data_IF_717924408209
#
_entry.id   IF_717924408209
#
_cell.length_a   1.000
_cell.length_b   1.000
_cell.length_c   1.000
_cell.angle_alpha   90.00
_cell.angle_beta   90.00
_cell.angle_gamma   90.00
#
_symmetry.space_group_name_H-M   'P 1'
#
loop_
_entity.id
_entity.type
_entity.pdbx_description
1 polymer ?
#
# COMPACT_ATOMS: atom_id res chain seq x y z
N UNK A 1 -21.95 -15.81 13.17
CA UNK A 1 -20.39 -15.14 12.80
C UNK A 1 -21.11 -14.94 11.15
N UNK A 2 -20.91 -13.54 11.10
CA UNK A 2 -21.01 -13.07 9.42
C UNK A 2 -20.54 -13.33 8.76
N UNK A 3 -20.99 -13.94 7.38
CA UNK A 3 -20.78 -14.18 6.08
C UNK A 3 -19.85 -12.98 5.54
N UNK A 4 -18.27 -13.14 5.61
CA UNK A 4 -17.29 -12.65 4.88
C UNK A 4 -17.42 -12.78 3.32
N UNK A 5 -17.69 -12.08 2.48
CA UNK A 5 -17.61 -11.93 1.40
C UNK A 5 -16.56 -11.76 0.52
N UNK A 6 -15.82 -12.23 -0.53
CA UNK A 6 -14.40 -11.71 -0.94
C UNK A 6 -15.34 -11.59 -2.70
N UNK A 7 -14.62 -10.22 -2.78
CA UNK A 7 -14.82 -9.92 -4.46
C UNK A 7 -14.41 -8.91 -4.65
N UNK A 8 -14.63 -9.20 -6.60
CA UNK A 8 -13.65 -7.85 -6.86
C UNK A 8 -14.20 -6.21 -6.90
N UNK A 9 -13.07 -5.40 -6.82
CA UNK A 9 -13.58 -4.28 -6.24
C UNK A 9 -14.83 -3.68 -7.74
N UNK A 10 -15.65 -2.49 -7.27
CA UNK A 10 -16.45 -2.10 -7.91
C UNK A 10 -16.02 -0.59 -7.82
N UNK A 11 -16.54 0.50 -8.46
CA UNK A 11 -16.39 1.70 -8.47
C UNK A 11 -17.13 2.16 -7.48
N UNK A 12 -18.56 1.69 -6.71
CA UNK A 12 -19.32 2.14 -5.74
C UNK A 12 -18.49 2.26 -4.35
N UNK A 13 -17.49 0.92 -4.07
CA UNK A 13 -16.39 0.97 -3.05
C UNK A 13 -15.44 1.98 -3.27
N UNK A 14 -15.19 2.65 -4.18
CA UNK A 14 -14.51 3.43 -4.07
C UNK A 14 -14.09 4.56 -2.40
N UNK A 15 -15.43 4.90 -1.85
CA UNK A 15 -14.42 5.99 -0.83
C UNK A 15 -14.68 5.16 0.26
N UNK A 16 -15.34 4.08 0.66
CA UNK A 16 -15.08 3.20 1.62
C UNK A 16 -13.57 2.79 1.97
N UNK A 17 -13.15 2.19 0.89
CA UNK A 17 -11.59 1.46 0.33
C UNK A 17 -11.07 2.63 1.10
N UNK A 18 -10.87 3.72 0.47
CA UNK A 18 -10.18 5.04 0.39
C UNK A 18 -9.89 5.32 2.38
N UNK A 19 -11.19 4.84 2.82
CA UNK A 19 -10.97 5.79 3.70
C UNK A 19 -10.52 4.29 4.83
N UNK A 20 -10.68 3.25 4.58
CA UNK A 20 -10.44 1.91 5.60
C UNK A 20 -8.87 1.74 5.34
N UNK A 21 -8.54 2.43 3.53
CA UNK A 21 -6.94 2.35 3.77
C UNK A 21 -5.97 3.84 4.44
N UNK A 22 -6.73 4.85 4.84
CA UNK A 22 -6.46 5.61 5.41
C UNK A 22 -6.81 5.34 6.95
N UNK A 23 -7.33 4.92 7.33
CA UNK A 23 -7.80 4.08 8.70
C UNK A 23 -6.73 3.34 9.30
N UNK A 24 -6.08 2.27 8.30
CA UNK A 24 -5.33 1.06 8.74
C UNK A 24 -3.50 1.62 8.20
N UNK A 25 -3.30 2.74 7.52
CA UNK A 25 -2.15 3.35 6.94
C UNK A 25 -1.16 3.12 7.97
N UNK A 26 -0.83 3.55 9.11
CA UNK A 26 0.13 3.18 9.99
C UNK A 26 -0.17 1.55 10.70
N UNK A 27 1.10 0.93 10.43
CA UNK A 27 0.54 -0.37 11.00
C UNK A 27 -0.41 -0.49 11.39
N UNK A 28 -1.90 -0.19 10.79
CA UNK A 28 -2.65 -0.87 11.82
C UNK A 28 -3.44 0.72 12.10
N UNK A 29 -3.21 1.45 12.27
CA UNK A 29 -4.02 3.09 12.74
C UNK A 29 -3.68 3.92 11.41
N UNK A 30 -4.61 5.19 12.04
CA UNK A 30 -4.62 5.94 11.19
C UNK A 30 -3.57 6.76 10.37
N UNK A 31 -3.60 7.40 8.84
CA UNK A 31 -2.91 7.64 8.65
C UNK A 31 -2.24 9.29 8.94
N UNK A 32 -3.13 10.15 9.67
CA UNK A 32 -3.08 11.15 10.80
C UNK A 32 -2.05 11.22 11.67
N UNK A 33 -1.45 9.65 11.32
CA UNK A 33 -0.07 9.69 12.94
C UNK A 33 0.97 10.34 11.72
N UNK A 34 1.54 10.27 10.76
CA UNK A 34 2.60 10.68 9.71
C UNK A 34 2.16 11.94 8.85
N UNK A 35 0.96 11.72 8.37
CA UNK A 35 0.60 12.36 6.94
C UNK A 35 -0.88 13.44 7.42
N UNK A 36 -0.73 14.79 6.93
CA UNK A 36 -1.32 15.80 7.76
C UNK A 36 -3.15 16.02 6.95
N UNK A 37 -2.89 15.17 5.74
CA UNK A 37 -3.59 15.57 4.64
C UNK A 37 -4.44 14.27 4.18
N UNK A 38 -5.89 13.91 4.78
CA UNK A 38 -6.21 12.97 4.46
C UNK A 38 -6.30 12.32 2.92
N UNK A 39 -7.34 13.36 2.13
CA UNK A 39 -7.47 13.33 0.98
C UNK A 39 -6.16 13.66 -0.24
N UNK A 40 -5.28 13.86 0.33
CA UNK A 40 -4.05 13.88 -0.48
C UNK A 40 -3.20 12.65 -0.71
N UNK A 41 -3.51 11.99 0.82
CA UNK A 41 -3.11 10.46 1.32
C UNK A 41 -3.63 9.57 0.61
N UNK A 42 -5.29 9.39 0.61
CA UNK A 42 -6.26 8.81 -0.54
C UNK A 42 -6.11 8.61 -1.52
N UNK A 43 -5.54 9.60 -2.37
CA UNK A 43 -5.33 9.97 -3.91
C UNK A 43 -3.54 9.30 -3.53
N UNK A 44 -2.95 9.29 -3.41
CA UNK A 44 -1.31 8.86 -3.35
C UNK A 44 -1.87 6.84 -3.22
N UNK A 45 -2.44 6.80 -2.50
CA UNK A 45 -2.34 5.12 -1.68
C UNK A 45 -3.25 4.35 -2.53
N UNK A 46 -4.57 5.24 -2.88
CA UNK A 46 -5.20 3.63 -3.72
C UNK A 46 -5.95 4.36 -5.24
N UNK A 47 -5.46 5.77 -5.60
CA UNK A 47 -5.81 6.28 -7.20
C UNK A 47 -5.46 5.19 -8.09
N UNK A 48 -4.52 5.02 -7.94
CA UNK A 48 -3.62 4.08 -9.14
C UNK A 48 -4.60 2.51 -9.25
N UNK A 49 -4.70 1.94 -8.35
CA UNK A 49 -5.49 0.57 -7.94
C UNK A 49 -7.30 0.91 -8.25
N UNK A 50 -7.59 2.18 -7.70
CA UNK A 50 -9.37 2.45 -8.15
C UNK A 50 -9.36 2.53 -9.60
N UNK A 51 -8.38 3.40 -10.34
CA UNK A 51 -8.83 4.37 -11.18
C UNK A 51 -7.92 3.92 -12.56
N UNK A 52 -7.07 3.10 -12.47
CA UNK A 52 -6.28 3.24 -13.21
C UNK A 52 -5.73 1.24 -13.68
N UNK A 53 -6.06 0.52 -12.02
CA UNK A 53 -6.05 -0.38 -12.22
C UNK A 53 -6.87 -1.32 -11.64
N UNK A 54 -8.21 -1.28 -11.42
CA UNK A 54 -9.24 -1.41 -10.45
C UNK A 54 -9.54 -2.82 -10.97
N UNK A 55 -9.30 -3.58 -11.79
CA UNK A 55 -9.35 -5.29 -11.44
C UNK A 55 -8.42 -6.17 -11.42
N UNK A 56 -7.62 -5.47 -10.26
CA UNK A 56 -6.59 -6.22 -9.49
C UNK A 56 -6.77 -5.91 -8.26
N UNK A 57 -7.71 -5.33 -8.19
CA UNK A 57 -8.28 -4.68 -6.32
C UNK A 57 -9.36 -6.00 -6.16
N UNK A 58 -9.28 -6.36 -4.83
CA UNK A 58 -10.05 -6.91 -4.11
C UNK A 58 -10.87 -6.73 -3.05
N UNK A 59 -12.21 -6.54 -2.82
CA UNK A 59 -12.68 -6.22 -1.14
C UNK A 59 -13.10 -7.55 -0.69
N UNK A 60 -13.02 -7.24 0.57
CA UNK A 60 -14.16 -7.89 2.02
C UNK A 60 -15.16 -7.45 2.51
N UNK A 61 -16.12 -7.66 2.06
CA UNK A 61 -17.58 -7.53 2.17
C UNK A 61 -18.42 -7.97 3.51
N UNK A 62 -18.63 -7.46 4.87
CA UNK A 62 -19.71 -7.98 5.38
C UNK A 62 -20.52 -7.00 5.65
N UNK A 63 -22.12 -7.68 5.94
CA UNK A 63 -22.88 -6.89 6.09
C UNK A 63 -23.37 -5.50 5.46
N UNK A 64 -22.48 -5.16 4.82
CA UNK A 64 -22.58 -3.60 3.99
C UNK A 64 -21.29 -2.82 4.23
N UNK A 65 -21.16 -3.54 5.29
CA UNK A 65 -19.12 -3.01 5.38
C UNK A 65 -18.34 -3.39 4.61
N UNK A 66 -17.24 -2.76 4.46
CA UNK A 66 -15.34 -3.09 3.82
C UNK A 66 -15.15 -3.66 5.28
N UNK A 67 -14.66 -5.13 5.36
CA UNK A 67 -14.03 -5.86 6.48
C UNK A 67 -12.13 -5.88 5.91
N UNK A 68 -11.77 -5.35 4.57
CA UNK A 68 -10.58 -5.50 3.83
C UNK A 68 -10.56 -4.92 2.57
N UNK A 69 -9.61 -4.87 2.06
CA UNK A 69 -9.17 -4.68 0.76
C UNK A 69 -7.60 -5.51 0.69
N UNK A 70 -7.19 -5.58 -0.61
CA UNK A 70 -6.65 -5.88 -1.79
C UNK A 70 -6.03 -5.08 -3.06
N UNK A 71 -5.18 -4.16 -2.72
CA UNK A 71 -4.98 -3.52 -4.35
C UNK A 71 -3.99 -3.86 -4.89
N UNK A 72 -3.39 -4.94 -5.85
CA UNK A 72 -2.49 -5.23 -6.97
C UNK A 72 -1.70 -4.53 -8.29
N UNK A 73 -1.10 -4.69 -7.88
CA UNK A 73 -0.54 -3.81 -9.50
C UNK A 73 0.12 -4.58 -10.20
N UNK A 74 -0.55 -5.46 -11.52
CA UNK A 74 0.01 -6.42 -12.74
C UNK A 74 1.66 -5.95 -13.33
N UNK A 75 1.68 -4.66 -13.50
CA UNK A 75 2.32 -3.93 -14.30
C UNK A 75 3.24 -3.17 -13.87
N UNK A 76 4.32 -2.89 -13.29
CA UNK A 76 4.90 -2.15 -12.37
C UNK A 76 5.48 -0.98 -13.35
N UNK A 77 5.89 -1.81 -14.93
CA UNK A 77 5.86 -0.36 -15.91
C UNK A 77 5.35 1.01 -15.94
N UNK A 78 4.07 0.15 -16.09
CA UNK A 78 2.57 1.30 -16.30
C UNK A 78 2.30 1.55 -15.33
N UNK A 79 2.54 1.21 -13.76
CA UNK A 79 2.62 1.98 -12.52
C UNK A 79 3.53 3.34 -12.35
N UNK A 80 4.57 3.04 -12.71
CA UNK A 80 5.73 3.83 -12.77
C UNK A 80 6.09 4.89 -13.70
N UNK A 81 5.08 4.77 -14.39
CA UNK A 81 4.73 6.04 -15.61
C UNK A 81 3.74 6.79 -15.31
N UNK A 82 2.35 6.10 -14.89
CA UNK A 82 1.01 6.75 -14.63
C UNK A 82 1.65 7.60 -13.07
N UNK A 83 2.16 6.75 -12.22
CA UNK A 83 2.40 7.68 -11.04
C UNK A 83 3.28 8.93 -11.14
N UNK A 84 4.38 8.59 -12.37
CA UNK A 84 5.49 9.92 -12.28
C UNK A 84 4.76 10.90 -12.75
N UNK A 85 4.01 10.19 -14.65
CA UNK A 85 3.79 11.16 -15.30
C UNK A 85 2.20 12.05 -15.04
N UNK A 86 1.27 11.23 -14.21
CA UNK A 86 -0.24 11.38 -14.04
C UNK A 86 -0.62 12.25 -12.74
N UNK A 87 -0.35 11.19 -11.71
CA UNK A 87 -0.60 11.14 -10.27
C UNK A 87 0.01 12.05 -10.08
N UNK A 88 1.44 12.02 -9.63
CA UNK A 88 2.17 13.20 -8.92
C UNK A 88 2.20 14.27 -9.16
N UNK A 89 2.06 14.99 -10.48
CA UNK A 89 1.87 16.03 -11.04
C UNK A 89 0.30 16.69 -10.56
N UNK A 90 -0.63 15.91 -10.48
CA UNK A 90 -2.08 16.51 -9.95
C UNK A 90 -2.21 16.02 -8.24
N UNK A 91 -1.72 15.26 -7.63
CA UNK A 91 -1.31 15.36 -6.43
C UNK A 91 -0.01 16.23 -5.72
N UNK A 92 0.53 17.06 -6.64
CA UNK A 92 1.40 17.81 -6.26
C UNK A 92 0.37 19.33 -6.60
N UNK A 93 -0.31 19.67 -7.62
CA UNK A 93 -1.25 20.60 -7.54
C UNK A 93 -2.05 20.34 -6.48
N UNK A 94 -2.96 19.31 -6.21
CA UNK A 94 -4.07 19.16 -5.10
C UNK A 94 -3.26 19.84 -3.72
N UNK A 95 -2.01 18.70 -3.68
CA UNK A 95 -1.26 19.36 -2.35
C UNK A 95 -1.66 21.21 -1.86
N UNK A 96 -0.53 21.30 -3.28
CA UNK A 96 -0.44 23.36 -2.89
C UNK A 96 -1.84 23.90 -2.72
N UNK A 97 -2.87 23.66 -3.41
CA UNK A 97 -4.26 24.52 -3.28
C UNK A 97 -4.73 23.71 -1.87
N UNK A 98 -4.14 22.75 -1.11
CA UNK A 98 -4.58 22.55 -0.03
C UNK A 98 -3.79 22.86 1.16
N UNK A 99 -2.76 23.73 0.83
CA UNK A 99 -1.82 24.28 1.80
C UNK A 99 -1.15 23.40 2.66
N UNK A 100 -0.83 21.58 1.90
CA UNK A 100 -0.02 21.04 2.73
C UNK A 100 1.26 21.23 2.36
N UNK A 101 2.05 21.73 1.62
CA UNK A 101 3.51 22.01 1.89
C UNK A 101 3.88 22.79 2.48
N UNK A 102 2.68 23.70 3.54
CA UNK A 102 2.82 24.66 4.63
C UNK A 102 3.04 24.38 6.26
N UNK A 103 3.04 22.84 5.88
CA UNK A 103 2.79 21.99 7.49
C UNK A 103 3.79 21.25 7.48
N UNK A 104 4.65 21.71 9.03
CA UNK A 104 5.95 20.87 9.62
C UNK A 104 5.88 19.79 8.90
N UNK A 105 4.65 18.79 9.58
CA UNK A 105 4.81 17.42 9.26
C UNK A 105 5.64 17.29 8.40
N UNK A 106 4.95 17.75 6.47
CA UNK A 106 5.28 17.73 5.55
C UNK A 106 6.74 17.90 5.23
N UNK A 107 7.46 19.21 5.84
CA UNK A 107 8.91 19.54 5.47
C UNK A 107 9.84 18.36 6.52
N UNK A 108 8.85 17.62 7.29
CA UNK A 108 10.03 16.34 8.00
C UNK A 108 9.52 15.00 6.74
N UNK A 109 8.43 14.93 6.71
CA UNK A 109 9.01 14.02 5.64
C UNK A 109 9.58 14.04 4.39
N UNK A 110 9.39 15.52 3.66
CA UNK A 110 10.26 15.39 2.54
C UNK A 110 11.92 15.50 2.89
N UNK A 111 12.38 15.92 4.34
CA UNK A 111 13.52 15.90 4.78
C UNK A 111 14.18 14.38 5.07
N UNK A 112 13.27 13.26 5.31
CA UNK A 112 12.97 11.85 5.29
C UNK A 112 13.24 11.51 3.59
N UNK A 113 12.71 11.85 2.94
CA UNK A 113 12.63 11.41 1.49
C UNK A 113 13.69 11.43 1.02
N UNK A 114 14.32 12.86 1.13
CA UNK A 114 15.58 13.34 1.29
C UNK A 114 16.90 12.54 1.02
N UNK A 115 16.81 12.32 2.46
CA UNK A 115 17.75 11.43 3.17
C UNK A 115 17.73 9.35 2.76
N UNK A 116 16.56 9.44 2.18
CA UNK A 116 16.83 8.58 1.49
C UNK A 116 16.74 8.32 0.18
N UNK A 117 16.38 9.40 -0.54
CA UNK A 117 16.66 9.09 -2.33
C UNK A 117 17.44 8.42 -3.02
N UNK A 118 18.62 8.45 -2.47
CA UNK A 118 19.66 7.29 -3.12
C UNK A 118 19.26 6.28 -2.54
N UNK A 119 18.97 5.90 -2.13
CA UNK A 119 18.20 4.49 -1.31
C UNK A 119 17.28 3.70 -1.68
N UNK A 120 16.44 4.36 -1.83
CA UNK A 120 14.91 4.47 -2.75
C UNK A 120 14.81 4.20 -4.49
N UNK A 121 15.93 5.43 -5.27
CA UNK A 121 16.85 5.10 -6.29
C UNK A 121 16.92 3.57 -6.90
N UNK A 122 17.99 3.19 -6.06
CA UNK A 122 18.72 1.94 -5.85
C UNK A 122 17.25 0.58 -5.52
N UNK A 123 16.53 0.76 -4.61
CA UNK A 123 15.69 0.07 -4.39
C UNK A 123 14.56 -0.44 -5.41
N UNK A 124 14.17 0.95 -6.20
CA UNK A 124 13.47 0.77 -7.46
C UNK A 124 14.20 0.24 -8.52
N UNK A 125 15.72 0.47 -9.01
CA UNK A 125 15.92 -0.51 -10.23
C UNK A 125 16.01 -1.58 -9.62
N UNK A 126 16.02 -2.26 -8.16
CA UNK A 126 16.23 -3.86 -7.99
C UNK A 126 14.48 -4.13 -8.02
N UNK A 127 13.59 -3.73 -7.61
CA UNK A 127 12.18 -4.55 -7.16
C UNK A 127 11.88 -3.90 -8.37
N UNK A 128 11.78 -3.43 -9.65
CA UNK A 128 11.06 -3.23 -10.81
C UNK A 128 11.25 -4.02 -12.18
N UNK A 129 11.27 -5.42 -11.75
CA UNK A 129 11.23 -6.63 -12.93
C UNK A 129 10.05 -6.88 -13.60
N UNK A 130 10.46 -6.75 -14.71
CA UNK A 130 8.86 -7.03 -16.09
C UNK A 130 8.16 -8.07 -15.51
N UNK A 131 8.46 -9.23 -15.03
CA UNK A 131 7.09 -9.48 -14.60
C UNK A 131 7.11 -10.01 -12.79
N UNK A 132 7.19 -9.21 -12.43
CA UNK A 132 6.91 -8.82 -10.86
C UNK A 132 5.82 -7.54 -10.69
N UNK A 133 4.68 -8.23 -10.26
CA UNK A 133 3.44 -7.47 -9.40
C UNK A 133 4.01 -6.85 -8.12
N UNK A 134 3.25 -5.83 -7.63
CA UNK A 134 3.66 -5.60 -6.03
C UNK A 134 1.85 -5.56 -5.58
N UNK A 135 1.73 -5.58 -4.43
CA UNK A 135 0.19 -5.67 -4.02
C UNK A 135 0.42 -4.63 -2.06
N UNK A 136 -0.76 -3.96 -1.97
CA UNK A 136 -1.14 -3.41 -0.57
C UNK A 136 -2.40 -4.20 -0.10
N UNK A 137 -2.16 -3.98 1.38
CA UNK A 137 -3.40 -5.14 2.09
C UNK A 137 -3.87 -4.28 2.84
N UNK A 138 -4.70 -4.33 3.45
CA UNK A 138 -5.57 -3.44 4.39
C UNK A 138 -6.82 -4.57 5.63
N UNK A 139 -6.75 -4.48 6.54
CA UNK A 139 -7.53 -5.50 7.35
C UNK A 139 -8.44 -4.14 8.39
N UNK A 140 -9.61 -3.89 8.10
CA UNK A 140 -10.46 -3.33 9.71
C UNK A 140 -10.16 -4.00 10.61
N UNK A 141 -9.34 -3.04 11.66
CA UNK A 141 -9.73 -3.80 13.09
C UNK A 141 -9.97 -4.79 13.64
N UNK A 142 -11.60 -4.74 13.69
CA UNK A 142 -12.70 -5.46 14.32
C UNK A 142 -12.45 -7.02 13.45
N UNK A 143 -11.94 -6.85 12.09
CA UNK A 143 -12.05 -8.12 11.01
C UNK A 143 -10.60 -8.77 11.50
N UNK A 144 -9.86 -8.48 12.10
CA UNK A 144 -8.70 -9.06 12.22
C UNK A 144 -8.82 -10.48 12.47
N UNK A 145 -8.04 -11.18 12.41
CA UNK A 145 -7.97 -12.58 13.01
C UNK A 145 -9.08 -13.39 12.76
N UNK A 146 -10.24 -12.93 11.63
CA UNK A 146 -11.15 -13.54 11.05
C UNK A 146 -10.80 -14.43 9.99
N UNK A 147 -9.38 -14.39 9.59
CA UNK A 147 -9.29 -14.97 8.06
C UNK A 147 -9.31 -13.80 6.84
N UNK A 148 -9.61 -12.85 7.29
CA UNK A 148 -10.19 -11.66 5.66
C UNK A 148 -8.88 -11.77 5.17
N UNK A 149 -7.81 -11.19 5.76
CA UNK A 149 -6.65 -11.11 5.15
C UNK A 149 -5.98 -11.94 3.94
N UNK A 150 -6.44 -13.55 4.62
CA UNK A 150 -5.69 -14.64 3.86
C UNK A 150 -7.01 -15.09 2.88
N UNK A 151 -8.15 -14.86 2.68
CA UNK A 151 -9.25 -14.98 1.46
C UNK A 151 -8.88 -14.02 0.84
N UNK A 152 -8.54 -12.59 1.04
CA UNK A 152 -7.92 -11.41 0.62
C UNK A 152 -6.95 -11.81 -0.39
N UNK A 153 -5.79 -12.55 0.03
CA UNK A 153 -4.48 -12.65 -0.17
C UNK A 153 -4.39 -13.67 -1.35
N UNK A 154 -5.47 -14.93 -1.37
CA UNK A 154 -5.86 -16.29 -2.07
C UNK A 154 -6.31 -15.51 -3.27
N UNK A 155 -7.45 -14.65 -3.23
CA UNK A 155 -7.82 -13.81 -4.44
C UNK A 155 -6.98 -13.53 -5.27
N UNK A 156 -6.22 -12.41 -4.57
CA UNK A 156 -5.42 -11.92 -5.80
C UNK A 156 -3.93 -12.80 -6.39
N UNK A 157 -3.61 -13.65 -5.27
CA UNK A 157 -2.82 -14.88 -5.97
C UNK A 157 -2.94 -15.42 -7.35
N UNK A 158 -4.47 -15.85 -7.09
CA UNK A 158 -4.74 -17.10 -8.40
C UNK A 158 -4.99 -15.51 -9.12
N UNK A 159 -5.55 -14.65 -9.09
CA UNK A 159 -5.66 -13.47 -10.17
C UNK A 159 -4.26 -13.23 -11.01
N UNK A 160 -3.18 -12.80 -10.02
CA UNK A 160 -1.87 -12.57 -10.73
C UNK A 160 -1.43 -13.80 -11.53
N UNK A 161 -1.85 -15.12 -10.95
CA UNK A 161 -1.35 -16.15 -11.65
C UNK A 161 -1.83 -16.34 -12.52
N UNK A 162 -3.34 -16.09 -13.00
CA UNK A 162 -3.71 -16.16 -14.19
C UNK A 162 -3.27 -14.91 -15.08
N UNK A 163 -2.98 -13.97 -15.00
CA UNK A 163 -2.41 -12.55 -15.25
C UNK A 163 -0.75 -13.11 -15.87
N UNK A 164 -0.28 -14.19 -15.39
CA UNK A 164 1.40 -14.51 -16.19
C UNK A 164 2.62 -13.77 -15.20
N UNK A 165 1.65 -13.61 -14.22
CA UNK A 165 3.21 -12.91 -13.15
C UNK A 165 3.99 -14.41 -12.60
N UNK A 166 5.18 -14.27 -12.70
CA UNK A 166 5.85 -15.40 -12.10
C UNK A 166 6.12 -14.60 -10.68
N UNK A 167 6.02 -13.52 -9.72
CA UNK A 167 6.31 -13.30 -8.74
C UNK A 167 5.50 -11.74 -8.37
N UNK A 168 4.77 -11.96 -6.74
CA UNK A 168 4.46 -10.55 -6.36
C UNK A 168 4.95 -10.25 -5.39
N UNK A 169 5.40 -8.86 -5.07
CA UNK A 169 6.41 -8.13 -3.71
C UNK A 169 5.26 -7.46 -2.99
N UNK A 170 5.71 -7.02 -1.74
CA UNK A 170 5.08 -5.90 -0.73
C UNK A 170 6.21 -5.54 0.24
N UNK A 171 5.95 -4.63 0.02
CA UNK A 171 6.78 -3.37 1.51
C UNK A 171 6.47 -3.54 2.60
N UNK A 172 7.05 -3.86 3.29
CA UNK A 172 6.35 -4.43 5.22
C UNK A 172 7.76 -3.45 5.97
N UNK A 173 7.15 -2.42 6.49
CA UNK A 173 8.26 -2.08 7.56
C UNK A 173 8.46 -2.70 8.76
N UNK A 174 9.65 -2.88 9.67
CA UNK A 174 10.12 -3.69 10.42
C UNK A 174 9.14 -4.00 12.07
N UNK A 175 9.21 -2.78 12.28
CA UNK A 175 8.17 -2.62 13.30
C UNK A 175 6.77 -3.18 13.18
N UNK A 176 6.58 -3.76 11.98
CA UNK A 176 4.97 -4.09 11.78
C UNK A 176 5.10 -5.40 11.87
N UNK A 177 5.21 -5.93 13.14
CA UNK A 177 5.31 -7.73 13.61
C UNK A 177 3.97 -8.48 13.39
N UNK A 178 2.95 -7.93 13.20
CA UNK A 178 1.58 -8.52 12.68
C UNK A 178 2.02 -8.67 11.27
N UNK A 179 2.11 -7.78 10.37
CA UNK A 179 2.47 -7.66 8.74
C UNK A 179 3.33 -9.09 8.49
N UNK A 180 4.77 -8.67 9.61
CA UNK A 180 5.70 -9.83 8.93
C UNK A 180 5.24 -11.25 9.02
N UNK A 181 4.74 -11.79 10.09
CA UNK A 181 3.66 -12.83 10.18
C UNK A 181 2.62 -13.12 9.47
N UNK A 182 2.05 -12.72 8.91
CA UNK A 182 0.86 -12.29 8.28
C UNK A 182 1.68 -12.97 6.64
N UNK A 183 2.03 -11.87 6.36
CA UNK A 183 3.30 -12.30 5.21
C UNK A 183 3.69 -13.67 4.84
N UNK A 184 4.64 -14.21 5.94
CA UNK A 184 5.37 -15.57 6.28
C UNK A 184 4.16 -16.54 6.03
N UNK A 185 2.91 -16.75 7.15
CA UNK A 185 2.33 -17.53 6.89
C UNK A 185 1.68 -17.54 5.32
N UNK A 186 1.72 -16.75 4.45
CA UNK A 186 1.18 -16.75 3.34
C UNK A 186 2.26 -17.11 2.36
N UNK A 187 3.42 -17.73 2.77
CA UNK A 187 4.77 -18.17 2.12
C UNK A 187 5.49 -16.85 1.18
N UNK A 188 5.16 -15.76 1.46
CA UNK A 188 6.47 -14.77 1.27
C UNK A 188 7.66 -15.11 1.87
N UNK A 189 8.93 -14.74 1.05
CA UNK A 189 10.19 -14.76 1.97
C UNK A 189 10.48 -13.19 2.07
N UNK A 190 11.69 -12.56 2.75
CA UNK A 190 12.42 -11.48 2.57
C UNK A 190 13.41 -11.28 1.73
N UNK A 191 13.52 -10.84 0.82
CA UNK A 191 14.19 -10.90 -0.50
C UNK A 191 15.56 -9.68 0.15
N UNK A 192 15.01 -8.29 -0.14
CA UNK A 192 16.02 -7.69 0.63
C UNK A 192 15.34 -6.99 2.09
N UNK A 193 16.32 -5.92 2.30
CA UNK A 193 16.04 -5.13 3.84
C UNK A 193 16.69 -4.17 3.80
N UNK A 194 16.18 -3.02 3.66
CA UNK A 194 16.70 -1.22 3.02
C UNK A 194 16.22 -0.74 4.11
N UNK A 195 17.72 0.20 4.55
CA UNK A 195 17.55 1.08 5.78
C UNK A 195 16.84 2.70 5.45
N UNK A 196 16.07 2.53 6.27
CA UNK A 196 15.27 4.06 5.55
C UNK A 196 15.26 4.80 7.05
N UNK A 197 15.21 6.03 6.95
CA UNK A 197 14.97 7.27 8.18
C UNK A 197 13.20 7.90 7.74
N UNK A 198 12.91 7.67 8.95
CA UNK A 198 11.42 8.56 9.17
C UNK A 198 11.74 10.00 9.91
N UNK A 199 11.25 10.85 9.42
CA UNK A 199 11.10 12.07 10.28
C UNK A 199 9.95 12.13 11.06
N UNK A 200 9.95 12.24 12.68
CA UNK A 200 8.80 12.65 13.22
C UNK A 200 8.81 13.18 14.44
N UNK A 201 8.45 14.53 15.08
CA UNK A 201 8.35 15.16 16.07
C UNK A 201 9.73 15.58 16.18
N UNK A 202 10.45 16.14 15.10
CA UNK A 202 11.76 16.36 15.21
C UNK A 202 12.83 15.26 15.25
N UNK A 203 12.83 14.13 15.37
CA UNK A 203 13.45 13.09 15.79
C UNK A 203 13.63 12.17 14.43
N UNK A 204 14.87 11.54 14.31
CA UNK A 204 14.93 10.49 13.20
C UNK A 204 14.78 9.30 13.79
N UNK A 205 13.57 8.52 13.52
CA UNK A 205 13.36 6.95 13.58
C UNK A 205 14.12 6.48 12.57
N UNK A 206 14.90 5.35 12.52
CA UNK A 206 15.78 4.50 11.44
C UNK A 206 14.71 3.11 11.83
N UNK A 207 14.59 2.44 10.88
CA UNK A 207 13.97 1.30 10.29
C UNK A 207 13.91 0.79 9.01
N UNK A 208 14.17 -0.57 8.52
CA UNK A 208 14.03 -1.53 8.25
C UNK A 208 12.71 -2.06 7.43
N UNK A 209 13.05 -1.05 5.53
CA UNK A 209 11.69 -1.26 5.16
C UNK A 209 12.26 -2.89 4.26
N UNK A 210 11.11 -3.89 4.65
CA UNK A 210 11.56 -5.32 3.82
C UNK A 210 10.58 -5.60 3.28
N UNK A 211 11.06 -5.69 1.73
CA UNK A 211 10.78 -6.46 0.57
C UNK A 211 10.41 -8.48 0.49
N UNK A 212 9.30 -8.53 0.90
CA UNK A 212 8.64 -9.41 0.89
C UNK A 212 8.81 -9.94 -0.66
N UNK A 213 8.47 -11.03 -1.15
CA UNK A 213 8.58 -11.16 -2.38
C UNK A 213 7.55 -12.87 -2.26
N UNK A 214 6.57 -13.75 -3.14
CA UNK A 214 6.60 -14.87 -3.28
C UNK A 214 6.33 -14.97 -4.89
N UNK A 215 6.83 -16.09 -5.06
CA UNK A 215 6.88 -16.93 -6.47
C UNK A 215 5.45 -17.62 -6.61
N UNK A 216 4.72 -17.41 -7.73
CA UNK A 216 3.74 -17.56 -8.40
C UNK A 216 3.44 -18.99 -8.80
#
# INVERSE_FOLDING_TARGET
MNKINIRPYKTEDRALLRTLCCDVADRGGPIENFFPDREVAEDLLTKFYTDYEPGSTFVAESDGRLAGYINGCMDNRRYGLVVMWILMPALLIKAFKRGVFFRPEVHQLLRGALKNWRRVFVWRKKSFHSHQGHLHIGIAGDFRGQQVGRNLMKALLDHASGRGLSEIAASVHDANKAAMVFFEAQGFKVRERYPMVLIRDGKEEHYHSLLYVKTL
#
